data_IF_591101685251
#
_entry.id   IF_591101685251
#
_cell.length_a   1.000
_cell.length_b   1.000
_cell.length_c   1.000
_cell.angle_alpha   90.00
_cell.angle_beta   90.00
_cell.angle_gamma   90.00
#
_symmetry.space_group_name_H-M   'P 1'
#
loop_
_entity.id
_entity.type
_entity.pdbx_description
1 polymer ?
#
# COMPACT_ATOMS: atom_id res chain seq x y z
N UNK A 1 23.83 5.98 -7.46
CA UNK A 1 23.04 5.90 -5.65
C UNK A 1 22.73 7.10 -5.12
N UNK A 2 21.74 7.76 -5.06
CA UNK A 2 21.69 8.88 -4.41
C UNK A 2 20.73 8.36 -3.02
N UNK A 3 21.24 8.83 -1.78
CA UNK A 3 20.57 8.21 -0.82
C UNK A 3 19.73 9.64 -0.09
N UNK A 4 18.70 9.37 0.27
CA UNK A 4 17.95 10.72 0.81
C UNK A 4 18.46 10.26 3.06
N UNK A 5 18.35 10.96 3.39
CA UNK A 5 18.43 10.47 5.08
C UNK A 5 17.40 11.19 5.47
N UNK A 6 16.29 10.38 6.54
CA UNK A 6 15.61 10.73 7.26
C UNK A 6 16.27 10.89 8.51
N UNK A 7 16.22 12.07 9.26
CA UNK A 7 16.88 12.23 10.53
C UNK A 7 16.29 10.74 11.63
N UNK A 8 16.58 11.06 12.44
CA UNK A 8 16.13 9.35 13.51
C UNK A 8 15.21 9.80 14.08
N UNK A 9 14.35 8.95 13.26
CA UNK A 9 12.86 9.22 13.66
C UNK A 9 11.70 8.18 15.15
N UNK A 10 13.38 7.65 15.74
CA UNK A 10 12.72 6.57 16.47
C UNK A 10 13.56 6.54 17.85
N UNK A 11 12.88 6.54 19.00
CA UNK A 11 13.83 6.37 20.25
C UNK A 11 14.78 5.55 20.28
N UNK A 12 14.92 4.52 19.15
CA UNK A 12 16.54 3.78 19.19
C UNK A 12 17.73 4.19 18.68
N UNK A 13 17.57 5.72 17.68
CA UNK A 13 18.59 6.31 17.23
C UNK A 13 19.56 5.60 15.55
N UNK A 14 17.94 4.60 15.35
CA UNK A 14 18.20 4.24 14.35
C UNK A 14 18.49 5.08 12.93
N UNK A 15 18.90 5.06 11.97
CA UNK A 15 18.65 5.62 10.52
C UNK A 15 18.32 5.26 9.35
N UNK A 16 17.23 5.76 8.79
CA UNK A 16 16.29 5.71 7.57
C UNK A 16 17.10 5.88 6.56
N UNK A 17 17.18 5.50 5.45
CA UNK A 17 17.84 5.84 4.06
C UNK A 17 16.58 5.54 3.10
N UNK A 18 16.20 6.17 2.07
CA UNK A 18 15.64 5.68 1.12
C UNK A 18 16.03 6.11 -0.25
N UNK A 19 15.61 5.01 -0.76
CA UNK A 19 16.19 4.94 -2.37
C UNK A 19 15.38 5.59 -3.53
N UNK A 20 15.91 6.20 -4.42
CA UNK A 20 15.61 7.64 -5.39
C UNK A 20 14.68 7.30 -6.01
N UNK A 21 14.30 5.85 -6.26
CA UNK A 21 12.95 5.70 -6.24
C UNK A 21 11.59 5.53 -5.46
N UNK A 22 12.22 5.85 -4.21
CA UNK A 22 11.04 5.43 -3.12
C UNK A 22 10.78 4.40 -2.75
N UNK A 23 11.29 3.43 -3.42
CA UNK A 23 10.66 2.04 -3.41
C UNK A 23 11.06 1.01 -2.35
N UNK A 24 12.27 1.53 -1.25
CA UNK A 24 12.72 0.54 -1.05
C UNK A 24 13.36 1.55 0.11
N UNK A 25 13.26 1.04 1.75
CA UNK A 25 13.89 1.92 2.58
C UNK A 25 15.18 1.05 3.22
N UNK A 26 16.31 1.61 3.77
CA UNK A 26 17.40 1.32 4.01
C UNK A 26 17.29 1.74 6.03
N UNK A 27 17.28 0.56 6.68
CA UNK A 27 17.59 0.72 8.25
C UNK A 27 18.38 0.27 8.85
N UNK A 28 18.93 0.93 9.05
CA UNK A 28 20.09 0.43 10.51
C UNK A 28 19.89 -0.24 11.94
N UNK A 29 20.04 -1.56 12.02
CA UNK A 29 19.41 -2.30 12.77
C UNK A 29 20.80 -2.69 13.76
N UNK A 30 20.57 -2.83 14.64
CA UNK A 30 21.13 -3.55 16.19
C UNK A 30 21.98 -5.14 16.10
N UNK A 31 22.98 -5.04 16.33
CA UNK A 31 23.22 -6.45 16.29
C UNK A 31 22.37 -7.70 16.65
N UNK A 32 21.64 -7.04 18.08
CA UNK A 32 21.02 -7.95 18.32
C UNK A 32 19.57 -8.36 17.41
N UNK A 33 18.96 -7.28 16.94
CA UNK A 33 17.84 -7.55 15.66
C UNK A 33 18.32 -8.36 15.09
N UNK A 34 19.83 -8.30 14.19
CA UNK A 34 20.46 -8.72 13.22
C UNK A 34 20.08 -10.39 13.35
N UNK A 35 20.81 -10.89 14.80
CA UNK A 35 21.01 -12.30 15.25
C UNK A 35 19.58 -12.98 15.31
N UNK A 36 18.89 -11.90 16.02
CA UNK A 36 17.15 -12.65 15.77
C UNK A 36 16.54 -13.00 14.49
N UNK A 37 16.84 -11.82 13.49
CA UNK A 37 16.73 -11.98 12.25
C UNK A 37 17.06 -13.22 11.48
N UNK A 38 18.43 -13.57 11.61
CA UNK A 38 19.07 -14.64 10.94
C UNK A 38 18.81 -15.87 11.94
N UNK A 39 18.52 -15.74 13.13
CA UNK A 39 17.76 -17.23 13.61
C UNK A 39 16.56 -17.64 12.96
N UNK A 40 15.49 -16.77 13.19
CA UNK A 40 14.18 -16.71 12.35
C UNK A 40 13.81 -16.72 10.68
N UNK A 41 15.18 -17.02 9.97
CA UNK A 41 15.31 -16.49 8.42
C UNK A 41 14.03 -17.40 8.07
N UNK A 42 14.71 -18.61 8.24
CA UNK A 42 13.91 -20.11 7.78
C UNK A 42 12.18 -19.87 7.69
N UNK A 43 11.78 -19.40 8.88
CA UNK A 43 10.83 -19.47 9.46
C UNK A 43 9.63 -18.22 9.12
N UNK A 44 10.59 -17.12 8.47
CA UNK A 44 10.09 -15.97 7.61
C UNK A 44 10.16 -16.30 6.63
N UNK A 45 10.64 -17.15 5.72
CA UNK A 45 10.60 -17.25 4.38
C UNK A 45 9.83 -18.24 4.26
N UNK A 46 9.41 -19.44 5.45
CA UNK A 46 8.15 -20.10 4.80
C UNK A 46 7.07 -19.27 4.91
N UNK A 47 6.51 -18.03 6.16
CA UNK A 47 5.49 -17.72 6.02
C UNK A 47 5.33 -17.01 4.75
N UNK A 48 6.37 -16.14 4.35
CA UNK A 48 6.11 -15.22 3.01
C UNK A 48 5.68 -16.25 1.74
N UNK A 49 6.28 -16.87 1.37
CA UNK A 49 5.75 -18.53 0.26
C UNK A 49 4.54 -18.49 1.08
N UNK A 50 3.96 -19.30 2.11
CA UNK A 50 2.46 -19.44 1.99
C UNK A 50 1.36 -18.55 2.22
N UNK A 51 1.67 -16.99 2.74
CA UNK A 51 1.05 -15.74 2.79
C UNK A 51 1.45 -15.13 1.82
N UNK A 52 0.46 -14.77 0.29
CA UNK A 52 1.22 -14.01 -0.55
C UNK A 52 0.55 -12.71 -0.47
N UNK A 53 -0.48 -12.54 0.61
CA UNK A 53 -0.84 -11.54 0.80
C UNK A 53 -0.24 -10.86 2.59
N UNK A 54 0.56 -11.68 2.54
CA UNK A 54 1.12 -10.84 4.26
C UNK A 54 1.25 -9.57 4.33
N UNK A 55 0.76 -8.68 4.98
CA UNK A 55 1.10 -7.90 5.51
C UNK A 55 2.87 -7.21 6.04
N UNK A 56 2.73 -8.24 6.65
CA UNK A 56 4.50 -8.49 7.11
C UNK A 56 5.66 -7.91 6.17
N UNK A 57 6.57 -6.49 6.61
CA UNK A 57 7.17 -6.11 5.63
C UNK A 57 8.16 -6.89 4.89
N UNK A 58 8.50 -6.33 3.91
CA UNK A 58 9.19 -7.76 2.95
C UNK A 58 10.87 -7.14 2.90
N UNK A 59 11.84 -7.75 3.41
CA UNK A 59 13.15 -7.67 3.07
C UNK A 59 13.79 -8.66 2.33
N UNK A 60 14.23 -7.40 1.77
CA UNK A 60 15.33 -7.84 0.44
C UNK A 60 16.93 -8.02 0.32
N UNK A 61 17.33 -7.83 1.92
CA UNK A 61 18.61 -7.80 2.00
C UNK A 61 19.18 -7.29 3.16
N UNK A 62 19.95 -8.15 3.97
CA UNK A 62 20.58 -8.22 5.71
C UNK A 62 22.21 -7.63 5.57
N UNK A 63 22.41 -6.79 5.39
CA UNK A 63 24.02 -6.72 5.17
C UNK A 63 24.66 -6.27 6.75
N UNK A 64 25.81 -6.12 6.21
CA UNK A 64 26.95 -5.95 7.51
C UNK A 64 28.10 -5.19 7.07
N UNK A 65 28.37 -3.69 7.13
CA UNK A 65 29.96 -3.15 6.53
C UNK A 65 30.15 -2.46 7.30
N UNK A 66 31.71 -3.02 7.36
CA UNK A 66 32.60 -2.65 8.63
C UNK A 66 34.23 -1.63 7.51
N UNK A 67 33.62 -0.72 8.18
CA UNK A 67 34.35 0.64 7.87
C UNK A 67 35.94 0.68 8.48
N UNK A 68 36.87 0.84 7.42
CA UNK A 68 38.51 0.68 8.54
C UNK A 68 38.49 1.99 9.59
N UNK A 69 38.65 0.99 10.86
CA UNK A 69 38.67 2.03 12.14
C UNK A 69 37.54 2.01 12.68
N UNK A 70 36.80 1.94 12.08
CA UNK A 70 34.89 2.49 12.74
C UNK A 70 34.30 0.96 13.12
N UNK A 71 32.82 1.12 14.26
CA UNK A 71 32.52 -0.14 14.42
C UNK A 71 31.50 -0.64 13.10
N UNK A 72 30.83 -2.01 13.48
CA UNK A 72 30.37 -2.48 12.39
C UNK A 72 29.00 -2.05 12.22
N UNK A 73 28.80 -1.67 11.23
CA UNK A 73 27.07 -0.99 10.76
C UNK A 73 26.25 -2.32 10.00
N UNK A 74 25.30 -2.97 10.71
CA UNK A 74 24.30 -3.43 10.09
C UNK A 74 23.08 -2.84 10.16
N UNK A 75 22.23 -3.80 9.15
CA UNK A 75 21.01 -2.31 8.29
C UNK A 75 20.29 -3.57 7.15
N UNK A 76 18.92 -3.39 7.26
CA UNK A 76 18.12 -4.73 6.43
C UNK A 76 17.50 -3.52 5.25
N UNK A 77 17.58 -3.48 3.87
CA UNK A 77 17.22 -3.26 2.80
C UNK A 77 16.12 -3.64 3.16
N UNK A 78 14.42 -3.27 3.35
CA UNK A 78 13.29 -3.28 3.31
C UNK A 78 12.12 -2.77 2.00
N UNK A 79 10.96 -3.20 2.13
CA UNK A 79 10.04 -2.42 1.20
C UNK A 79 9.72 -1.25 1.67
N UNK A 80 9.74 0.05 1.29
CA UNK A 80 8.56 0.80 1.41
C UNK A 80 7.00 0.69 2.00
N UNK A 81 6.62 0.43 2.79
CA UNK A 81 5.16 0.19 2.89
C UNK A 81 4.27 2.04 2.52
N UNK A 82 5.35 3.36 2.37
CA UNK A 82 4.45 4.38 2.32
C UNK A 82 5.27 4.90 0.89
N UNK A 83 5.05 4.38 -0.35
CA UNK A 83 5.71 4.62 -1.04
C UNK A 83 5.88 6.86 -1.80
N UNK A 84 6.97 7.10 -1.53
CA UNK A 84 7.10 9.01 -1.69
C UNK A 84 6.30 9.15 -3.08
N UNK A 85 5.98 8.16 -3.97
CA UNK A 85 5.17 8.57 -4.84
C UNK A 85 3.73 8.47 -5.01
N UNK A 86 3.32 8.33 -3.60
CA UNK A 86 1.83 8.93 -3.08
C UNK A 86 1.83 9.91 -2.29
N UNK A 87 0.71 10.69 -2.50
CA UNK A 87 0.58 11.85 -1.88
C UNK A 87 -0.79 11.12 -0.45
N UNK A 88 0.41 10.36 0.08
CA UNK A 88 0.26 10.36 2.19
C UNK A 88 -0.30 11.58 2.77
N UNK A 89 -1.50 11.65 2.72
CA UNK A 89 -1.73 12.60 3.64
C UNK A 89 -2.27 12.46 5.08
N UNK A 90 -2.04 11.48 5.36
CA UNK A 90 -2.21 10.76 6.94
C UNK A 90 -1.29 9.53 6.61
N UNK A 91 -0.48 9.29 8.23
CA UNK A 91 0.01 8.26 8.98
C UNK A 91 0.21 8.32 9.91
N UNK A 92 -0.55 7.00 10.33
CA UNK A 92 -0.76 5.92 11.45
C UNK A 92 0.36 4.98 11.82
N UNK A 93 1.15 4.95 12.85
CA UNK A 93 1.74 3.97 13.51
C UNK A 93 0.84 3.63 14.74
N UNK A 94 0.16 2.21 14.51
CA UNK A 94 -0.58 1.65 16.07
C UNK A 94 -0.36 0.56 16.42
N UNK A 95 0.13 0.05 17.57
CA UNK A 95 0.43 -1.02 18.37
C UNK A 95 -0.74 -1.98 19.08
N UNK A 96 -1.73 -1.23 19.39
CA UNK A 96 -3.01 -1.34 20.08
C UNK A 96 -2.77 -0.98 21.44
N UNK A 97 -2.28 -0.25 22.23
CA UNK A 97 -1.43 0.20 23.06
C UNK A 97 -1.93 2.01 23.42
N UNK A 98 -2.03 2.23 24.53
CA UNK A 98 -2.29 3.59 25.04
C UNK A 98 -1.28 4.42 25.32
N UNK A 99 -0.32 3.79 26.27
CA UNK A 99 0.70 4.49 27.15
C UNK A 99 1.74 5.00 26.09
N UNK A 100 2.02 6.19 26.43
CA UNK A 100 3.02 7.04 25.67
C UNK A 100 2.91 6.76 23.97
N UNK A 101 1.94 6.55 23.40
CA UNK A 101 1.23 6.61 22.16
C UNK A 101 0.61 7.84 22.06
N UNK A 102 0.78 8.66 21.79
CA UNK A 102 0.03 10.10 21.21
C UNK A 102 1.36 10.69 20.40
N UNK A 103 1.04 11.87 19.53
CA UNK A 103 2.10 12.56 18.72
C UNK A 103 0.93 13.79 19.48
N UNK A 104 2.18 14.92 19.29
CA UNK A 104 1.49 16.30 19.82
C UNK A 104 0.79 16.73 18.93
N UNK A 105 0.01 17.53 18.95
CA UNK A 105 -0.75 18.29 17.86
C UNK A 105 -0.08 19.13 17.26
N UNK A 106 0.86 20.02 18.00
CA UNK A 106 2.26 21.19 17.51
C UNK A 106 2.58 20.36 16.11
N UNK A 107 3.03 19.30 16.52
CA UNK A 107 3.96 18.04 15.42
C UNK A 107 3.53 17.99 14.32
N UNK A 108 1.95 17.89 14.59
CA UNK A 108 0.58 17.43 13.05
C UNK A 108 0.81 18.50 12.27
N UNK A 109 0.35 19.79 13.24
CA UNK A 109 0.55 20.97 12.74
C UNK A 109 1.75 21.70 12.09
N UNK A 110 2.77 21.47 12.35
CA UNK A 110 3.71 22.25 11.48
C UNK A 110 4.42 20.88 10.72
N UNK A 111 4.19 19.77 10.72
CA UNK A 111 4.08 19.01 9.95
C UNK A 111 3.36 17.80 9.45
N UNK A 112 2.48 17.89 8.44
CA UNK A 112 1.28 17.52 7.96
C UNK A 112 1.67 15.61 7.50
N UNK A 113 3.29 15.14 7.39
CA UNK A 113 3.61 13.76 6.99
C UNK A 113 4.22 13.91 8.90
N UNK A 114 3.62 14.05 9.75
CA UNK A 114 4.07 13.09 10.85
C UNK A 114 3.22 12.26 11.35
N UNK A 115 3.91 11.31 11.83
CA UNK A 115 3.43 10.21 12.09
C UNK A 115 2.91 9.70 13.48
N UNK A 116 1.73 9.85 13.35
CA UNK A 116 0.30 9.71 14.60
C UNK A 116 0.27 8.51 15.29
N UNK A 117 -0.24 8.40 16.26
CA UNK A 117 0.08 6.86 16.95
C UNK A 117 -1.30 6.33 17.41
N UNK A 118 -1.83 5.64 18.52
CA UNK A 118 -2.99 5.38 18.77
C UNK A 118 -3.79 6.09 19.39
N UNK A 119 -3.28 6.75 19.63
CA UNK A 119 -4.48 8.07 20.99
C UNK A 119 -4.99 8.95 19.66
N UNK A 120 -3.93 9.29 19.01
CA UNK A 120 -4.51 9.97 17.97
C UNK A 120 -5.61 9.29 16.98
N UNK A 121 -5.46 8.17 16.76
CA UNK A 121 -6.19 7.63 16.03
C UNK A 121 -7.79 7.62 16.78
N UNK A 122 -8.01 7.34 17.59
CA UNK A 122 -9.29 7.26 18.56
C UNK A 122 -9.52 9.01 18.82
N UNK A 123 -8.55 9.48 19.24
CA UNK A 123 -9.40 11.08 19.48
C UNK A 123 -10.05 11.76 18.16
N UNK A 124 -9.32 11.28 16.94
CA UNK A 124 -9.68 11.61 15.50
C UNK A 124 -10.98 11.12 15.07
N UNK A 125 -11.80 10.19 15.93
CA UNK A 125 -12.70 8.97 15.48
C UNK A 125 -12.35 8.15 14.27
N UNK A 126 -11.15 8.34 13.81
CA UNK A 126 -11.15 7.64 12.89
C UNK A 126 -11.26 5.97 12.62
N UNK A 127 -11.99 5.88 11.48
CA UNK A 127 -11.79 3.93 10.74
C UNK A 127 -11.46 3.70 9.29
N UNK A 128 -11.29 2.61 9.32
CA UNK A 128 -11.21 2.34 7.71
C UNK A 128 -12.33 1.95 7.20
N UNK A 129 -12.64 3.07 6.15
CA UNK A 129 -14.24 2.53 5.54
C UNK A 129 -13.87 1.47 4.31
N UNK A 130 -14.25 0.17 5.41
CA UNK A 130 -14.02 -1.24 4.48
C UNK A 130 -15.94 -1.90 4.46
N UNK A 131 -16.08 -2.13 3.62
CA UNK A 131 -17.11 -3.56 3.36
C UNK A 131 -16.66 -4.76 4.40
N UNK A 132 -17.36 -5.57 4.96
CA UNK A 132 -17.48 -6.91 5.26
C UNK A 132 -16.65 -7.75 4.82
N UNK A 133 -16.53 -7.91 3.56
CA UNK A 133 -15.68 -8.70 2.82
C UNK A 133 -13.63 -8.45 3.23
N UNK A 134 -13.84 -6.62 2.71
CA UNK A 134 -12.67 -6.67 2.68
C UNK A 134 -12.29 -6.36 4.28
N UNK A 135 -13.01 -6.32 4.99
CA UNK A 135 -12.37 -6.60 6.95
C UNK A 135 -12.32 -8.01 7.08
N UNK A 136 -13.04 -9.09 6.42
CA UNK A 136 -12.18 -10.14 6.34
C UNK A 136 -11.04 -10.82 5.89
N UNK A 137 -10.90 -9.99 4.83
CA UNK A 137 -9.56 -10.27 4.00
C UNK A 137 -8.26 -9.91 4.85
N UNK A 138 -8.89 -8.64 5.38
CA UNK A 138 -7.84 -8.01 6.26
C UNK A 138 -7.31 -8.26 7.28
N UNK A 139 -8.82 -8.92 8.06
CA UNK A 139 -8.20 -9.03 9.74
C UNK A 139 -8.20 -10.39 9.94
N UNK A 140 -8.59 -11.14 8.64
CA UNK A 140 -8.05 -12.63 8.80
C UNK A 140 -6.23 -13.03 8.40
N UNK A 141 -6.23 -11.98 7.31
CA UNK A 141 -4.39 -11.95 7.33
C UNK A 141 -3.61 -11.29 8.31
N UNK A 142 -4.15 -10.06 9.08
CA UNK A 142 -3.55 -9.51 10.10
C UNK A 142 -3.34 -11.12 11.30
N UNK A 143 -4.46 -11.83 11.24
CA UNK A 143 -4.59 -13.03 12.51
C UNK A 143 -3.31 -13.96 12.10
N UNK A 144 -3.29 -14.35 10.90
CA UNK A 144 -2.04 -15.03 10.87
C UNK A 144 -0.86 -14.56 10.63
N UNK A 145 -0.59 -13.21 10.28
CA UNK A 145 0.93 -12.82 10.53
C UNK A 145 1.08 -12.48 11.65
N UNK A 146 0.31 -11.93 12.67
CA UNK A 146 0.19 -12.02 14.47
C UNK A 146 0.23 -13.62 15.07
N UNK A 147 -0.19 -14.49 14.88
CA UNK A 147 0.30 -15.54 14.86
C UNK A 147 1.70 -16.39 15.00
N UNK A 148 1.85 -15.92 13.60
CA UNK A 148 3.35 -15.92 12.93
C UNK A 148 4.25 -15.60 13.82
N UNK A 149 4.28 -13.73 13.82
CA UNK A 149 5.58 -12.85 15.17
C UNK A 149 5.15 -13.43 16.71
N UNK A 150 4.19 -14.18 17.14
CA UNK A 150 3.33 -14.45 17.88
C UNK A 150 4.64 -15.63 18.48
N UNK A 151 4.67 -16.52 17.68
CA UNK A 151 5.06 -18.29 17.75
C UNK A 151 6.88 -17.72 17.59
N UNK A 152 6.82 -16.78 16.85
CA UNK A 152 8.47 -16.10 16.38
C UNK A 152 8.96 -15.80 18.05
N UNK A 153 8.04 -15.41 18.98
CA UNK A 153 8.09 -14.68 19.97
C UNK A 153 8.90 -13.00 19.76
N UNK A 154 8.41 -12.67 18.43
CA UNK A 154 8.38 -11.38 18.40
C UNK A 154 7.27 -10.29 18.70
N UNK A 155 7.31 -9.32 19.02
CA UNK A 155 6.48 -7.81 19.97
C UNK A 155 7.16 -6.66 19.34
N UNK A 156 6.77 -5.83 19.97
CA UNK A 156 6.48 -4.26 19.47
C UNK A 156 6.73 -3.86 18.23
N UNK A 157 6.03 -4.69 17.54
CA UNK A 157 5.43 -4.51 15.99
C UNK A 157 4.46 -3.55 15.56
N UNK A 158 4.51 -2.91 14.45
CA UNK A 158 3.80 -1.79 14.32
C UNK A 158 2.60 -2.01 13.23
N UNK A 159 1.29 -1.59 12.89
CA UNK A 159 0.53 -1.65 11.98
C UNK A 159 0.58 -0.17 11.62
N UNK A 160 1.53 0.16 10.61
CA UNK A 160 1.82 1.27 9.89
C UNK A 160 0.87 1.30 8.80
N UNK A 161 -0.13 2.52 8.32
CA UNK A 161 -1.53 2.91 7.95
C UNK A 161 -0.77 4.18 7.22
N UNK A 162 -0.87 4.12 5.80
CA UNK A 162 -1.13 5.77 5.05
C UNK A 162 -2.40 5.63 4.27
N UNK A 163 -2.93 6.85 4.55
CA UNK A 163 -3.99 7.59 4.08
C UNK A 163 -3.64 8.01 2.86
N UNK A 164 -3.95 7.76 1.50
CA UNK A 164 -4.27 8.79 0.66
C UNK A 164 -5.23 9.11 -0.07
N UNK A 165 -5.77 10.52 -0.85
CA UNK A 165 -7.22 10.62 -1.71
C UNK A 165 -6.25 9.79 -3.00
N UNK A 166 -7.06 9.00 -4.09
CA UNK A 166 -6.75 8.97 -5.17
C UNK A 166 -6.52 10.62 -6.27
N UNK A 167 -6.22 11.23 -5.67
CA UNK A 167 -5.61 12.59 -7.01
C UNK A 167 -4.54 12.46 -7.76
N UNK A 168 -4.82 12.84 -8.95
CA UNK A 168 -4.38 12.66 -10.39
C UNK A 168 -2.49 12.14 -10.15
N UNK A 169 -2.40 11.24 -10.06
CA UNK A 169 -0.69 11.17 -10.09
C UNK A 169 0.52 12.16 -10.46
N UNK A 170 0.04 12.51 -12.22
CA UNK A 170 0.61 13.58 -12.79
C UNK A 170 0.50 14.71 -11.75
N UNK A 171 -0.36 15.50 -10.82
CA UNK A 171 -0.57 16.85 -10.18
C UNK A 171 0.30 16.75 -9.42
N UNK A 172 0.39 15.36 -8.81
CA UNK A 172 1.01 14.95 -7.76
C UNK A 172 3.03 15.64 -7.89
N UNK A 173 3.23 14.69 -9.36
CA UNK A 173 4.34 14.14 -9.61
C UNK A 173 4.75 15.83 -10.01
N UNK A 174 3.88 17.09 -10.65
CA UNK A 174 3.98 18.11 -11.15
C UNK A 174 4.30 18.79 -9.80
N UNK A 175 3.69 18.70 -8.65
CA UNK A 175 4.33 19.43 -7.17
C UNK A 175 5.55 19.49 -7.02
N UNK A 176 6.03 18.03 -6.67
CA UNK A 176 7.00 17.03 -6.28
C UNK A 176 8.49 17.79 -7.34
N UNK A 177 7.84 17.96 -8.27
CA UNK A 177 8.92 18.69 -9.45
C UNK A 177 9.06 20.29 -9.00
N UNK A 178 7.60 20.97 -8.99
CA UNK A 178 7.80 22.20 -8.87
C UNK A 178 8.51 22.56 -7.32
N UNK A 179 8.26 21.76 -6.26
CA UNK A 179 8.61 21.57 -4.93
C UNK A 179 10.66 21.42 -4.87
N UNK A 180 10.90 21.14 -5.75
CA UNK A 180 12.27 20.87 -6.22
C UNK A 180 12.74 18.99 -5.71
N UNK A 181 11.50 18.19 -5.24
CA UNK A 181 11.66 17.09 -4.43
C UNK A 181 12.36 15.75 -5.53
N UNK A 182 11.52 16.55 -7.03
CA UNK A 182 12.06 15.74 -8.19
C UNK A 182 13.09 16.40 -9.29
N UNK A 183 14.36 15.69 -9.76
CA UNK A 183 14.85 16.46 -10.83
C UNK A 183 14.25 16.00 -11.69
N UNK A 184 14.98 16.44 -13.00
CA UNK A 184 14.31 16.44 -14.69
C UNK A 184 14.67 15.13 -14.84
N UNK A 185 14.32 14.04 -15.33
CA UNK A 185 14.73 12.70 -15.51
C UNK A 185 13.74 12.16 -14.84
N UNK A 186 13.38 12.24 -13.94
CA UNK A 186 12.60 10.78 -13.53
C UNK A 186 10.79 10.78 -13.90
N UNK A 187 10.71 10.74 -14.81
CA UNK A 187 9.66 10.60 -15.62
C UNK A 187 9.05 9.24 -15.38
N UNK A 188 8.59 8.66 -14.54
CA UNK A 188 8.19 7.09 -15.26
C UNK A 188 7.47 6.95 -16.09
N UNK A 189 8.10 6.42 -17.29
CA UNK A 189 7.74 6.05 -18.32
C UNK A 189 6.23 5.58 -18.57
N UNK A 190 5.41 6.20 -19.24
CA UNK A 190 3.98 6.47 -19.72
C UNK A 190 3.65 5.21 -20.25
N UNK A 191 3.90 4.21 -20.21
CA UNK A 191 3.98 2.99 -21.22
C UNK A 191 2.97 2.56 -20.39
N UNK A 192 1.71 1.93 -20.82
CA UNK A 192 0.88 1.28 -20.46
C UNK A 192 0.41 -0.02 -19.73
N UNK A 193 0.98 -0.06 -18.18
CA UNK A 193 1.43 -0.91 -17.82
C UNK A 193 1.68 -2.42 -18.54
N UNK A 194 3.20 -2.37 -18.56
CA UNK A 194 3.68 -3.51 -19.43
C UNK A 194 2.52 -4.47 -19.11
N UNK A 195 2.21 -5.00 -20.13
CA UNK A 195 1.08 -6.10 -20.30
C UNK A 195 2.29 -7.41 -20.46
N UNK A 196 3.19 -7.14 -21.16
CA UNK A 196 4.69 -8.32 -20.96
C UNK A 196 5.23 -8.42 -19.87
N UNK A 197 5.27 -7.91 -19.10
CA UNK A 197 6.13 -8.37 -17.61
C UNK A 197 5.15 -9.98 -17.70
N UNK A 198 5.48 -10.67 -18.02
CA UNK A 198 5.51 -12.41 -18.02
C UNK A 198 5.84 -12.93 -16.55
N UNK A 199 4.50 -12.89 -16.05
CA UNK A 199 4.07 -13.93 -14.85
C UNK A 199 4.93 -14.70 -14.78
N UNK A 200 5.84 -14.49 -13.26
CA UNK A 200 7.24 -15.01 -13.07
C UNK A 200 6.29 -16.24 -12.70
N UNK A 201 6.21 -16.98 -12.70
CA UNK A 201 5.06 -18.29 -12.32
C UNK A 201 5.66 -19.13 -10.92
N UNK A 202 6.29 -18.10 -10.50
CA UNK A 202 6.69 -18.62 -9.24
C UNK A 202 6.31 -18.04 -7.84
N UNK A 203 6.24 -19.04 -6.69
CA UNK A 203 5.50 -18.65 -5.02
C UNK A 203 5.73 -17.09 -5.21
N UNK A 204 7.33 -16.99 -5.34
CA UNK A 204 7.36 -15.46 -4.43
C UNK A 204 6.81 -14.20 -5.59
N UNK A 205 6.55 -14.81 -7.07
CA UNK A 205 6.38 -13.92 -7.97
C UNK A 205 5.17 -13.39 -7.49
N UNK A 206 4.16 -14.85 -7.29
CA UNK A 206 2.59 -14.61 -6.88
C UNK A 206 2.41 -14.08 -5.36
N UNK A 207 3.39 -13.78 -4.33
CA UNK A 207 3.40 -12.69 -3.08
C UNK A 207 3.74 -11.52 -3.87
N UNK A 208 4.62 -11.58 -4.65
CA UNK A 208 4.46 -10.09 -5.42
C UNK A 208 3.19 -9.42 -5.56
N UNK A 209 2.56 -9.95 -5.90
CA UNK A 209 0.99 -9.52 -6.16
C UNK A 209 -0.39 -9.71 -5.10
N UNK A 210 0.46 -9.14 -3.57
CA UNK A 210 -0.40 -9.12 -2.54
C UNK A 210 -1.97 -7.66 -2.78
N UNK A 211 -2.90 -7.95 -2.45
CA UNK A 211 -4.05 -6.81 -2.80
C UNK A 211 -3.39 -5.91 -1.98
N UNK A 212 -3.05 -5.81 -1.11
CA UNK A 212 -2.70 -4.89 0.14
C UNK A 212 -1.40 -4.18 -0.58
N UNK A 213 -0.55 -4.61 -1.34
CA UNK A 213 0.73 -4.06 -1.89
C UNK A 213 0.08 -2.86 -3.28
N UNK A 214 1.08 -1.90 -3.65
CA UNK A 214 0.88 -0.91 -4.38
C UNK A 214 0.72 -1.30 -6.11
N UNK A 215 1.53 -2.35 -6.39
CA UNK A 215 1.91 -2.59 -7.35
C UNK A 215 1.01 -3.29 -8.41
N UNK A 216 -0.54 -3.82 -7.78
CA UNK A 216 -1.47 -4.60 -8.95
C UNK A 216 -2.62 -3.50 -8.25
N UNK A 217 -2.41 -3.12 -7.68
CA UNK A 217 -4.41 -2.63 -7.02
C UNK A 217 -4.62 -0.83 -6.51
N UNK A 218 -3.44 -0.03 -6.86
CA UNK A 218 -3.23 1.15 -6.49
C UNK A 218 -3.87 0.71 -4.68
N UNK A 219 -2.92 0.09 -4.24
CA UNK A 219 -3.67 -0.04 -2.58
C UNK A 219 -4.85 -0.70 -2.34
N UNK A 220 -5.44 -0.61 -1.02
CA UNK A 220 -6.25 -1.21 -0.52
C UNK A 220 -7.52 -0.32 -0.38
N UNK A 221 -8.36 -0.02 -0.99
CA UNK A 221 -9.45 1.16 -1.49
C UNK A 221 -10.48 1.09 -0.12
N UNK A 222 -11.33 2.33 0.09
CA UNK A 222 -12.10 2.38 0.76
C UNK A 222 -13.23 1.90 0.26
N UNK A 223 -14.02 1.08 0.46
CA UNK A 223 -15.77 0.88 0.38
C UNK A 223 -16.24 2.27 0.21
N UNK A 224 -16.77 2.21 -1.07
CA UNK A 224 -17.67 3.78 -1.21
C UNK A 224 -18.73 3.68 -0.09
N UNK A 225 -18.57 4.57 1.22
CA UNK A 225 -19.64 4.65 1.72
C UNK A 225 -20.08 6.23 1.73
N UNK A 226 -19.33 6.89 1.11
CA UNK A 226 -19.88 8.05 0.95
C UNK A 226 -20.94 8.35 -0.30
N UNK A 227 -22.27 9.05 0.09
CA UNK A 227 -23.53 9.48 -1.14
C UNK A 227 -22.69 9.67 -2.58
N UNK A 228 -23.15 9.10 -3.52
CA UNK A 228 -22.98 8.98 -4.69
C UNK A 228 -22.67 10.66 -5.45
N UNK A 229 -23.08 11.72 -4.51
CA UNK A 229 -23.28 13.28 -4.44
C UNK A 229 -21.76 13.62 -3.87
N UNK A 230 -20.62 12.98 -2.87
CA UNK A 230 -19.59 13.50 -3.29
C UNK A 230 -18.56 13.64 -3.83
N UNK A 231 -18.20 14.86 -4.48
CA UNK A 231 -17.25 14.58 -5.80
C UNK A 231 -15.75 14.48 -5.05
N UNK A 232 -15.52 14.11 -4.01
CA UNK A 232 -14.06 13.88 -3.21
C UNK A 232 -14.11 11.58 -3.67
N UNK A 233 -12.84 11.82 -4.29
CA UNK A 233 -12.20 10.33 -4.44
C UNK A 233 -12.24 9.65 -3.04
N UNK A 234 -12.38 7.99 -3.44
CA UNK A 234 -12.44 7.24 -2.55
C UNK A 234 -11.06 7.35 -1.61
N UNK A 235 -10.45 6.95 -0.27
CA UNK A 235 -9.34 6.95 0.45
C UNK A 235 -8.75 5.25 -0.53
N UNK A 236 -7.39 5.30 -0.25
CA UNK A 236 -6.20 4.59 -0.77
C UNK A 236 -5.62 4.43 0.97
N UNK A 237 -5.43 3.12 1.43
CA UNK A 237 -5.02 2.97 2.08
C UNK A 237 -3.85 1.59 1.88
N UNK A 238 -2.40 2.28 1.86
CA UNK A 238 -1.31 1.84 2.09
C UNK A 238 -1.74 0.81 3.66
N UNK A 239 -0.96 -0.28 3.98
CA UNK A 239 -0.91 -0.91 4.98
C UNK A 239 0.21 -1.88 5.11
N UNK A 240 1.06 -1.89 6.40
CA UNK A 240 2.00 -2.91 6.68
C UNK A 240 2.42 -2.93 8.29
N UNK A 241 2.74 -3.99 8.51
CA UNK A 241 3.40 -4.30 9.83
C UNK A 241 5.00 -4.17 9.69
N UNK A 242 5.31 -3.14 10.29
CA UNK A 242 6.40 -3.01 10.13
C UNK A 242 7.61 -3.45 12.40
N UNK A 243 8.83 -3.30 11.90
CA UNK A 243 9.83 -3.23 13.00
C UNK A 243 9.39 -4.59 13.74
N UNK A 244 9.42 -5.57 13.14
CA UNK A 244 9.60 -7.06 13.23
C UNK A 244 10.54 -7.86 13.76
N UNK A 245 11.56 -7.09 14.16
CA UNK A 245 13.11 -7.77 14.75
C UNK A 245 12.89 -7.68 16.24
N UNK A 246 12.36 -7.29 17.35
CA UNK A 246 12.60 -7.15 18.77
C UNK A 246 12.03 -8.94 18.98
N UNK A 247 12.40 -9.30 19.17
CA UNK A 247 12.38 -10.71 20.16
C UNK A 247 12.21 -10.42 21.44
N UNK A 248 11.43 -10.89 21.99
CA UNK A 248 10.43 -10.98 23.61
C UNK A 248 12.02 -11.97 24.50
N UNK A 249 13.28 -10.78 25.27
CA UNK A 249 13.80 -11.53 26.45
C UNK A 249 13.23 -11.38 27.56
N UNK A 250 12.83 -13.05 28.28
CA UNK A 250 12.30 -13.36 28.74
C UNK A 250 13.20 -13.11 30.12
N UNK A 251 14.13 -12.20 30.14
CA UNK A 251 14.94 -11.82 31.63
C UNK A 251 14.53 -10.68 31.67
N UNK A 252 14.23 -10.14 31.27
CA UNK A 252 13.30 -8.41 31.15
C UNK A 252 11.85 -8.94 31.83
N UNK A 253 11.45 -10.19 31.20
CA UNK A 253 9.93 -10.50 31.72
C UNK A 253 9.72 -10.97 33.59
N UNK A 254 10.74 -10.99 33.76
CA UNK A 254 10.84 -11.36 35.69
C UNK A 254 10.51 -9.90 36.34
N UNK A 255 11.33 -9.38 36.22
CA UNK A 255 11.27 -7.97 36.07
C UNK A 255 9.70 -6.82 36.04
N UNK A 256 9.36 -7.33 34.78
CA UNK A 256 8.24 -6.81 34.40
C UNK A 256 6.77 -7.86 35.18
N UNK A 257 6.70 -8.71 35.49
CA UNK A 257 5.91 -9.76 36.29
C UNK A 257 6.16 -9.12 37.96
N UNK A 258 6.98 -9.06 38.24
CA UNK A 258 6.92 -8.46 39.54
C UNK A 258 6.58 -6.96 39.56
N UNK A 259 6.50 -6.29 38.26
CA UNK A 259 5.94 -4.60 38.76
C UNK A 259 4.22 -4.69 38.43
N UNK A 260 3.97 -6.11 37.15
CA UNK A 260 2.20 -5.91 36.99
C UNK A 260 1.39 -6.47 38.25
N UNK A 261 2.13 -7.06 39.24
CA UNK A 261 1.59 -7.08 40.27
C UNK A 261 0.98 -5.94 41.21
N UNK A 262 1.40 -4.83 41.00
CA UNK A 262 0.61 -3.68 41.33
C UNK A 262 0.23 -2.54 40.28
N UNK A 263 -0.20 -3.11 39.01
CA UNK A 263 -0.55 -2.22 38.24
C UNK A 263 -1.20 -2.82 36.92
N UNK A 264 -2.02 -2.58 36.22
CA UNK A 264 -3.01 -3.89 35.50
C UNK A 264 -2.27 -3.39 33.71
N UNK A 265 -2.51 -5.03 33.45
CA UNK A 265 -1.47 -5.25 32.64
C UNK A 265 -2.02 -5.20 30.96
N UNK A 266 -3.11 -4.01 31.09
CA UNK A 266 -3.61 -3.77 29.64
C UNK A 266 -2.32 -2.71 29.21
N UNK A 267 -2.06 -1.89 30.46
CA UNK A 267 -1.21 -0.47 29.84
C UNK A 267 0.57 -0.65 29.27
N UNK A 268 0.95 -2.20 29.31
CA UNK A 268 2.05 -2.09 28.76
C UNK A 268 2.79 -2.16 28.17
N UNK A 269 3.88 -1.73 27.12
CA UNK A 269 4.52 -2.27 25.13
C UNK A 269 4.79 -4.05 26.24
N UNK A 270 5.83 -4.26 26.74
CA UNK A 270 6.52 -5.15 26.88
C UNK A 270 5.86 -6.55 27.57
N UNK A 271 5.16 -7.12 27.19
CA UNK A 271 4.14 -8.64 27.66
C UNK A 271 4.16 -9.29 26.72
N UNK A 272 4.09 -10.80 27.38
CA UNK A 272 4.21 -11.37 26.85
C UNK A 272 3.32 -12.23 25.19
N UNK A 273 4.58 -12.51 23.97
CA UNK A 273 3.76 -12.45 22.79
C UNK A 273 2.56 -12.93 22.25
N UNK A 274 2.11 -13.66 23.44
CA UNK A 274 0.59 -14.15 22.57
C UNK A 274 -0.70 -12.96 23.48
N UNK A 275 -0.19 -12.06 24.54
CA UNK A 275 -1.24 -11.01 25.45
C UNK A 275 -0.86 -10.18 24.64
N UNK A 276 0.23 -9.70 23.67
CA UNK A 276 0.64 -8.73 22.67
C UNK A 276 -0.13 -8.74 21.09
N UNK A 277 0.20 -10.21 20.82
CA UNK A 277 -0.78 -10.62 19.49
C UNK A 277 -2.18 -10.53 19.44
N UNK A 278 -2.66 -10.51 20.80
CA UNK A 278 -4.34 -10.75 21.13
C UNK A 278 -4.73 -9.41 21.42
N UNK A 279 -4.21 -8.15 21.85
CA UNK A 279 -4.31 -7.02 22.30
C UNK A 279 -4.45 -6.33 20.83
N UNK A 280 -3.42 -6.73 19.96
CA UNK A 280 -3.15 -5.79 18.51
C UNK A 280 -4.32 -6.25 17.73
N UNK A 281 -4.60 -8.10 17.52
CA UNK A 281 -5.74 -7.93 17.05
C UNK A 281 -7.35 -7.31 17.39
N UNK A 282 -7.53 -7.75 18.26
CA UNK A 282 -8.92 -6.99 19.23
C UNK A 282 -8.66 -5.20 18.77
N UNK A 283 -7.17 -4.40 18.68
CA UNK A 283 -7.51 -2.92 18.63
C UNK A 283 -7.98 -2.94 17.44
N UNK A 284 -7.38 -3.75 16.35
CA UNK A 284 -7.06 -3.54 14.83
C UNK A 284 -8.53 -3.59 13.84
N UNK A 285 -9.44 -4.73 15.01
CA UNK A 285 -10.44 -5.02 14.78
C UNK A 285 -11.94 -4.18 15.18
N UNK A 286 -11.26 -3.87 16.15
CA UNK A 286 -12.74 -2.84 16.89
C UNK A 286 -12.25 -1.58 16.84
N UNK A 287 -11.08 -1.09 17.05
CA UNK A 287 -10.84 0.38 16.68
C UNK A 287 -10.44 1.05 15.74
N UNK A 288 -9.83 0.08 14.82
CA UNK A 288 -9.47 0.69 13.40
C UNK A 288 -10.42 -0.05 11.88
N UNK A 289 -10.85 -0.76 12.39
CA UNK A 289 -12.08 -1.80 11.50
C UNK A 289 -13.11 -0.89 11.63
N UNK A 290 -13.83 -0.72 12.97
CA UNK A 290 -15.26 -0.35 13.10
C UNK A 290 -16.02 -2.10 13.85
N UNK A 291 -15.21 -3.05 13.74
CA UNK A 291 -15.77 -4.52 13.89
C UNK A 291 -16.87 -4.55 14.98
N UNK A 292 -17.74 -5.30 14.64
CA UNK A 292 -18.47 -5.68 15.64
C UNK A 292 -17.67 -6.46 16.70
N UNK A 293 -18.18 -6.89 18.00
CA UNK A 293 -17.52 -7.73 19.23
C UNK A 293 -17.66 -9.30 18.37
N UNK A 294 -18.69 -9.61 18.18
CA UNK A 294 -18.50 -10.99 17.89
C UNK A 294 -17.49 -11.41 16.38
N UNK A 295 -17.23 -10.62 15.71
CA UNK A 295 -16.44 -10.51 14.68
C UNK A 295 -14.67 -10.27 15.24
N UNK A 296 -14.80 -9.58 15.88
CA UNK A 296 -13.49 -9.25 16.76
C UNK A 296 -12.87 -10.50 17.48
N UNK A 297 -13.68 -11.14 18.38
CA UNK A 297 -13.85 -12.44 19.34
C UNK A 297 -13.38 -13.89 18.06
N UNK A 298 -13.98 -13.51 16.84
CA UNK A 298 -13.66 -15.12 16.06
C UNK A 298 -12.10 -14.77 15.51
N UNK A 299 -11.62 -13.46 14.99
CA UNK A 299 -10.29 -13.43 14.57
C UNK A 299 -9.14 -13.18 15.78
N UNK A 300 -9.81 -13.25 16.86
CA UNK A 300 -8.62 -13.46 18.06
C UNK A 300 -8.40 -15.01 17.97
N UNK A 301 -9.57 -15.21 18.34
CA UNK A 301 -10.05 -16.90 18.27
C UNK A 301 -9.12 -17.58 17.27
N UNK A 302 -9.19 -17.27 15.86
CA UNK A 302 -8.59 -17.57 15.01
C UNK A 302 -7.18 -17.26 15.22
N UNK A 303 -6.59 -15.86 15.57
CA UNK A 303 -5.07 -16.06 15.93
C UNK A 303 -4.59 -16.83 17.37
N UNK A 304 -5.36 -17.26 17.83
CA UNK A 304 -5.69 -18.68 19.14
C UNK A 304 -5.03 -19.26 18.76
N UNK A 305 -5.11 -20.17 17.05
CA UNK A 305 -5.67 -21.30 16.97
C UNK A 305 -6.76 -22.08 17.34
N UNK A 306 -7.81 -21.27 17.38
CA UNK A 306 -8.81 -21.57 18.08
C UNK A 306 -10.17 -21.65 17.49
N UNK A 307 -10.09 -22.01 16.88
CA UNK A 307 -11.74 -22.41 15.76
C UNK A 307 -10.83 -22.51 14.34
N UNK A 308 -11.66 -21.76 13.18
CA UNK A 308 -11.45 -21.85 11.80
C UNK A 308 -10.49 -20.86 11.16
N UNK A 309 -9.81 -21.02 10.63
CA UNK A 309 -8.77 -19.90 9.72
C UNK A 309 -9.91 -19.55 8.73
N UNK A 310 -9.80 -17.98 8.46
CA UNK A 310 -10.41 -17.18 7.48
C UNK A 310 -9.75 -17.75 6.17
N UNK A 311 -10.31 -17.91 5.52
CA UNK A 311 -9.86 -18.64 3.83
C UNK A 311 -9.28 -16.67 2.87
N UNK A 312 -8.78 -16.18 3.18
CA UNK A 312 -8.12 -15.12 2.76
C UNK A 312 -7.66 -15.33 1.34
N UNK A 313 -7.34 -16.23 1.06
CA UNK A 313 -6.84 -16.88 -0.42
C UNK A 313 -8.04 -16.70 -1.63
N UNK A 314 -9.04 -17.45 -0.79
CA UNK A 314 -10.45 -17.60 -1.54
C UNK A 314 -10.72 -16.39 -1.85
N UNK A 315 -11.31 -15.47 -0.36
CA UNK A 315 -11.60 -14.57 -0.54
C UNK A 315 -11.40 -13.11 -1.71
N UNK A 316 -9.62 -13.65 -1.34
CA UNK A 316 -8.76 -12.49 -2.50
C UNK A 316 -9.56 -12.91 -3.52
N UNK A 317 -9.00 -13.94 -4.25
CA UNK A 317 -9.24 -14.65 -5.49
C UNK A 317 -10.69 -13.53 -5.57
N UNK A 318 -11.72 -13.87 -5.38
CA UNK A 318 -13.46 -13.75 -5.12
C UNK A 318 -13.46 -12.61 -6.06
N UNK A 319 -12.58 -11.62 -4.98
CA UNK A 319 -12.63 -10.11 -4.62
C UNK A 319 -12.10 -9.38 -5.90
N UNK A 320 -11.01 -9.95 -6.26
CA UNK A 320 -10.18 -9.84 -7.57
C UNK A 320 -10.95 -10.09 -8.87
N UNK A 321 -11.56 -11.44 -9.01
CA UNK A 321 -12.83 -11.62 -9.94
C UNK A 321 -13.97 -10.83 -10.62
N UNK A 322 -14.22 -10.51 -8.95
CA UNK A 322 -15.51 -8.64 -8.94
C UNK A 322 -15.41 -7.84 -9.40
N UNK A 323 -14.02 -7.50 -9.20
CA UNK A 323 -12.97 -5.99 -9.30
C UNK A 323 -12.88 -5.86 -11.09
N UNK A 324 -12.65 -7.61 -11.71
CA UNK A 324 -12.43 -7.25 -13.40
C UNK A 324 -13.50 -7.53 -13.87
N UNK A 325 -14.34 -7.89 -13.43
CA UNK A 325 -16.00 -7.88 -13.69
C UNK A 325 -16.55 -7.03 -13.94
N UNK A 326 -16.47 -5.64 -13.10
CA UNK A 326 -17.01 -4.12 -12.53
C UNK A 326 -15.86 -3.07 -13.22
N UNK A 327 -14.51 -3.62 -13.85
CA UNK A 327 -13.69 -3.32 -14.62
C UNK A 327 -14.04 -3.23 -16.19
N UNK A 328 -14.58 -4.49 -16.84
CA UNK A 328 -15.02 -4.53 -17.73
C UNK A 328 -16.56 -4.01 -18.48
N UNK A 329 -17.47 -3.58 -17.52
CA UNK A 329 -18.70 -2.97 -17.43
C UNK A 329 -18.30 -1.73 -17.84
N UNK A 330 -17.58 -0.97 -16.93
CA UNK A 330 -17.53 0.00 -16.99
C UNK A 330 -16.61 0.47 -17.94
N UNK A 331 -15.65 -0.26 -19.04
CA UNK A 331 -15.41 0.07 -20.10
C UNK A 331 -15.94 -0.35 -21.04
N UNK A 332 -17.16 -0.82 -21.42
CA UNK A 332 -18.37 -1.74 -22.12
C UNK A 332 -18.76 0.21 -21.94
N UNK A 333 -19.36 0.52 -21.03
CA UNK A 333 -20.31 1.82 -20.69
C UNK A 333 -20.15 2.86 -21.48
N UNK A 334 -18.26 2.75 -21.03
CA UNK A 334 -17.72 4.01 -21.47
C UNK A 334 -17.93 3.38 -23.13
N UNK A 335 -17.69 2.87 -23.76
CA UNK A 335 -17.37 2.88 -25.24
C UNK A 335 -18.96 2.99 -25.87
N UNK A 336 -20.01 2.49 -25.27
CA UNK A 336 -21.28 2.81 -25.68
C UNK A 336 -21.36 4.22 -25.78
N UNK A 337 -21.26 5.19 -24.45
CA UNK A 337 -20.97 6.54 -24.68
C UNK A 337 -20.51 6.71 -25.72
N UNK A 338 -19.17 6.61 -25.78
CA UNK A 338 -18.52 7.25 -27.03
C UNK A 338 -19.61 6.46 -28.12
N UNK A 339 -19.86 5.71 -28.31
CA UNK A 339 -20.47 5.26 -30.20
C UNK A 339 -21.87 6.24 -30.01
N UNK A 340 -22.66 6.05 -28.61
CA UNK A 340 -23.58 7.01 -29.17
C UNK A 340 -23.38 8.61 -28.83
N UNK A 341 -22.25 8.94 -28.49
CA UNK A 341 -21.80 10.11 -29.15
C UNK A 341 -21.73 10.58 -30.55
N UNK A 342 -20.70 9.98 -31.19
CA UNK A 342 -20.38 9.35 -32.59
C UNK A 342 -22.50 9.48 -33.35
N UNK A 343 -23.02 8.86 -32.79
CA UNK A 343 -24.09 8.70 -33.16
C UNK A 343 -24.76 10.33 -33.42
N UNK A 344 -24.95 11.12 -32.64
CA UNK A 344 -25.43 12.40 -32.20
C UNK A 344 -24.75 13.34 -33.06
N UNK A 345 -23.01 13.17 -33.81
CA UNK A 345 -22.61 13.90 -34.86
C UNK A 345 -23.60 13.42 -36.50
N UNK A 346 -24.56 13.85 -36.68
CA UNK A 346 -24.82 13.78 -38.59
C UNK A 346 -24.24 14.84 -39.03
N UNK A 347 -23.45 14.19 -40.20
CA UNK A 347 -23.05 14.63 -41.08
C UNK A 347 -23.99 15.84 -41.60
N UNK A 348 -23.90 17.27 -41.53
CA UNK A 348 -24.63 18.18 -42.15
C UNK A 348 -24.35 18.35 -43.45
N UNK A 349 -24.06 17.34 -44.25
CA UNK A 349 -24.20 17.55 -46.09
C UNK A 349 -24.83 18.60 -46.31
N UNK A 350 -24.54 19.24 -47.19
CA UNK A 350 -24.90 20.52 -47.81
C UNK A 350 -26.00 20.38 -49.19
N UNK A 351 -27.46 20.25 -49.02
CA UNK A 351 -27.92 19.96 -50.43
C UNK A 351 -28.01 20.51 -51.27
N UNK A 352 -27.18 20.02 -52.17
CA UNK A 352 -27.32 20.58 -53.67
C UNK A 352 -28.58 21.13 -54.58
N UNK A 353 -28.50 22.02 -54.86
CA UNK A 353 -29.29 22.55 -55.83
C UNK A 353 -29.80 22.16 -56.52
N UNK A 354 -31.09 22.27 -56.91
CA UNK A 354 -32.25 22.56 -58.07
C UNK A 354 -32.62 23.13 -58.34
N UNK A 355 -32.17 24.08 -59.18
CA UNK A 355 -33.28 25.09 -60.01
C UNK A 355 -32.30 25.31 -61.52
N UNK A 356 -32.93 24.78 -62.30
CA UNK A 356 -32.98 25.29 -63.88
C UNK A 356 -32.06 25.08 -64.84
N UNK A 357 -31.79 24.27 -65.71
CA UNK A 357 -31.43 24.65 -66.67
C UNK A 357 -31.69 25.16 -67.91
N UNK A 358 -30.50 26.02 -68.33
CA UNK A 358 -30.57 26.43 -69.66
C UNK A 358 -29.44 25.99 -70.33
N UNK A 359 -28.98 25.23 -71.85
CA UNK A 359 -27.75 25.43 -72.64
C UNK A 359 -26.97 26.20 -72.89
N UNK A 360 -25.44 25.17 -72.93
CA UNK A 360 -25.18 25.05 -74.49
C UNK A 360 -24.36 24.28 -74.40
N UNK A 361 -23.65 23.68 -75.83
CA UNK A 361 -23.14 22.26 -76.22
C UNK A 361 -21.43 22.77 -76.29
N UNK A 362 -21.04 21.93 -76.99
CA UNK A 362 -19.01 21.72 -77.54
C UNK A 362 -18.00 21.85 -76.21
N UNK A 363 -17.40 21.28 -76.25
CA UNK A 363 -16.57 19.63 -76.79
C UNK A 363 -15.51 19.47 -76.53
N UNK A 364 -15.27 18.26 -76.77
CA UNK A 364 -14.11 16.75 -76.86
C UNK A 364 -12.58 18.11 -77.31
N UNK A 365 -11.43 17.86 -76.45
CA UNK A 365 -10.78 17.82 -76.84
C UNK A 365 -9.14 16.69 -76.01
N UNK A 366 -8.04 16.25 -76.12
CA UNK A 366 -6.95 15.25 -76.05
C UNK A 366 -6.14 16.37 -75.32
N UNK A 367 -5.51 15.58 -74.51
CA UNK A 367 -3.87 16.69 -74.25
C UNK A 367 -3.03 15.27 -72.91
N UNK A 368 -2.59 14.77 -73.46
CA UNK A 368 -0.91 14.59 -72.48
C UNK A 368 -0.76 14.04 -71.28
N UNK A 369 -0.90 12.66 -70.01
CA UNK A 369 0.32 12.68 -69.95
C UNK A 369 1.30 13.11 -69.49
N UNK A 370 1.77 13.69 -67.77
CA UNK A 370 2.86 12.50 -67.64
C UNK A 370 3.03 12.25 -66.24
N UNK A 371 3.49 10.80 -65.94
CA UNK A 371 3.46 10.46 -64.45
C UNK A 371 5.39 10.96 -64.63
N UNK A 372 6.32 10.05 -63.30
CA UNK A 372 6.14 10.73 -61.99
C UNK A 372 7.58 10.77 -61.65
N UNK A 373 7.73 11.62 -60.26
CA UNK A 373 9.06 11.32 -59.78
C UNK A 373 9.34 11.67 -58.13
N UNK A 374 9.55 10.75 -56.91
CA UNK A 374 9.90 10.54 -55.83
C UNK A 374 11.81 10.62 -55.85
N UNK A 375 12.57 10.16 -54.66
CA UNK A 375 12.96 11.36 -53.95
C UNK A 375 14.06 11.43 -53.53
N UNK A 376 14.87 12.39 -52.96
CA UNK A 376 15.50 12.21 -51.98
C UNK A 376 16.06 13.79 -51.59
N UNK A 377 16.61 13.98 -49.99
CA UNK A 377 17.32 12.74 -49.06
C UNK A 377 16.92 13.70 -48.00
#
# INVERSE_FOLDING_TARGET
MHLWESGSAGKSGSFFFFTEDGRYIIKTIHHTEHKVFMEGLRNYYEHIIANPHTLINRLFGLHRVKLPRSKKIHFVVMENVLPLTRDIEEMYDLKGSTYGRHTLRQVVDENPRAVQKDQNWIENERELFLNPEKREILMGQIARDVRYLSSAGIMDYSLLIGVSRKQDRWALIKKLFEEGHLREGVIPDESPMDSNRSLNRNALGSAMNSVFRSDFCDGFRSTPSIPADSHLPPFVYHLGIIDIFTRYDAVKSMEHAFKSMYQSSSTISAVNPKFYGKRFVEFMGAEVCGADKADVQRWVAAFEGKGNDVDVDGLVAEYLKAKKRRMLWVEKEREQRRLDRFKDVRPDAPAELSQAGSSSSFARDKGRSVLPTSPNR
#
